data_IF_453595893367
#
_entry.id   IF_453595893367
#
_cell.length_a   1.000
_cell.length_b   1.000
_cell.length_c   1.000
_cell.angle_alpha   90.00
_cell.angle_beta   90.00
_cell.angle_gamma   90.00
#
_symmetry.space_group_name_H-M   'P 1'
#
loop_
_entity.id
_entity.type
_entity.pdbx_description
1 polymer ?
#
# COMPACT_ATOMS: atom_id res chain seq x y z
N UNK A 1 -8.18 -47.76 -36.74
CA UNK A 1 -6.41 -47.67 -35.93
C UNK A 1 -5.79 -46.85 -36.16
N UNK A 2 -5.61 -45.98 -35.27
CA UNK A 2 -4.69 -44.58 -34.55
C UNK A 2 -5.19 -44.05 -33.47
N UNK A 3 -5.15 -44.57 -32.19
CA UNK A 3 -4.44 -44.47 -31.13
C UNK A 3 -4.62 -42.91 -30.25
N UNK A 4 -5.52 -42.29 -29.62
CA UNK A 4 -5.56 -41.68 -29.03
C UNK A 4 -4.68 -41.96 -28.04
N UNK A 5 -3.17 -41.34 -27.75
CA UNK A 5 -2.19 -40.88 -26.91
C UNK A 5 -2.74 -39.97 -25.89
N UNK A 6 -2.74 -40.36 -24.37
CA UNK A 6 -3.78 -39.86 -23.45
C UNK A 6 -1.94 -39.25 -23.13
N UNK A 7 -1.69 -37.94 -22.99
CA UNK A 7 0.39 -37.93 -22.06
C UNK A 7 -0.74 -37.98 -20.63
N UNK A 8 -0.12 -38.46 -19.65
CA UNK A 8 -0.30 -38.33 -18.48
C UNK A 8 0.30 -37.59 -17.69
N UNK A 9 -0.64 -36.36 -16.68
CA UNK A 9 -0.63 -35.42 -16.40
C UNK A 9 -0.27 -35.53 -14.62
N UNK A 10 1.01 -36.36 -14.85
CA UNK A 10 2.37 -36.62 -13.90
C UNK A 10 3.05 -35.77 -13.88
N UNK A 11 3.26 -35.22 -14.94
CA UNK A 11 4.96 -34.61 -14.54
C UNK A 11 4.55 -33.52 -13.99
N UNK A 12 4.11 -32.51 -14.10
CA UNK A 12 4.03 -31.08 -13.88
C UNK A 12 3.68 -31.20 -12.19
N UNK A 13 3.78 -31.93 -11.40
CA UNK A 13 3.86 -31.54 -10.13
C UNK A 13 5.28 -32.11 -9.24
N UNK A 14 6.50 -31.99 -10.13
CA UNK A 14 7.17 -32.27 -9.58
C UNK A 14 8.48 -31.36 -9.42
N UNK A 15 7.43 -29.91 -9.38
CA UNK A 15 8.46 -28.54 -9.71
C UNK A 15 7.99 -28.12 -8.29
N UNK A 16 7.03 -28.94 -7.43
CA UNK A 16 6.94 -27.94 -5.96
C UNK A 16 7.18 -29.19 -4.61
N UNK A 17 8.22 -29.12 -4.89
CA UNK A 17 8.74 -30.10 -3.56
C UNK A 17 10.46 -30.03 -3.43
N UNK A 18 11.25 -29.36 -3.57
CA UNK A 18 12.25 -29.16 -2.91
C UNK A 18 12.68 -28.17 -1.56
N UNK A 19 12.53 -29.76 -0.42
CA UNK A 19 12.58 -29.01 0.73
C UNK A 19 13.38 -29.22 0.85
N UNK A 20 14.50 -27.85 0.63
CA UNK A 20 15.76 -27.61 1.55
C UNK A 20 16.78 -28.19 1.19
N UNK A 21 17.44 -26.84 0.82
CA UNK A 21 19.02 -26.75 1.64
C UNK A 21 19.37 -25.16 1.50
N UNK A 22 19.47 -24.69 2.95
CA UNK A 22 18.78 -23.51 3.62
C UNK A 22 20.12 -22.45 3.23
N UNK A 23 19.62 -21.21 2.88
CA UNK A 23 20.52 -20.04 2.89
C UNK A 23 20.82 -19.79 3.85
N UNK A 24 22.31 -19.87 4.26
CA UNK A 24 22.67 -19.81 5.75
C UNK A 24 22.46 -18.33 5.65
N UNK A 25 21.67 -17.99 7.17
CA UNK A 25 21.59 -16.74 7.72
C UNK A 25 22.42 -16.88 8.00
N UNK A 26 23.14 -15.49 8.25
CA UNK A 26 24.51 -14.79 8.58
C UNK A 26 23.89 -15.02 10.39
N UNK A 27 24.85 -15.41 11.38
CA UNK A 27 24.89 -15.43 12.45
C UNK A 27 24.56 -14.34 13.30
N UNK A 28 23.11 -13.75 13.80
CA UNK A 28 22.41 -13.30 14.50
C UNK A 28 22.44 -13.47 15.65
N UNK A 29 23.35 -12.87 16.52
CA UNK A 29 23.64 -13.27 18.10
C UNK A 29 22.26 -12.48 18.36
N UNK A 30 21.07 -13.43 19.17
CA UNK A 30 20.02 -12.63 20.04
C UNK A 30 20.59 -11.73 20.75
N UNK A 31 19.95 -11.10 21.06
CA UNK A 31 20.17 -9.58 21.64
C UNK A 31 19.65 -10.18 23.08
N UNK A 32 20.39 -10.13 23.93
CA UNK A 32 20.40 -10.08 25.15
C UNK A 32 19.32 -9.86 26.25
N UNK A 33 18.83 -10.23 26.79
CA UNK A 33 17.45 -9.72 27.87
C UNK A 33 17.55 -8.21 28.02
N UNK A 34 16.74 -6.88 27.55
CA UNK A 34 16.74 -6.05 27.81
C UNK A 34 16.47 -5.88 29.03
N UNK A 35 17.98 -5.48 30.16
CA UNK A 35 18.04 -4.94 31.69
C UNK A 35 16.88 -4.01 31.71
N UNK A 36 16.05 -3.51 32.53
CA UNK A 36 15.13 -2.27 32.84
C UNK A 36 16.17 -1.31 32.74
N UNK A 37 15.69 -0.31 31.75
CA UNK A 37 16.30 0.84 31.95
C UNK A 37 15.85 2.33 32.86
N UNK A 38 17.50 2.50 33.28
CA UNK A 38 17.36 3.32 34.40
C UNK A 38 16.45 4.64 33.49
N UNK A 39 15.32 5.60 34.41
CA UNK A 39 15.02 6.45 33.85
C UNK A 39 16.31 7.61 33.74
N UNK A 40 16.53 8.15 32.16
CA UNK A 40 17.41 8.89 31.74
C UNK A 40 16.72 10.08 32.00
N UNK A 41 17.59 11.61 32.70
CA UNK A 41 17.14 12.66 32.22
C UNK A 41 17.06 12.95 30.78
N UNK A 42 16.38 13.56 29.90
CA UNK A 42 16.37 13.87 28.46
C UNK A 42 17.47 14.70 28.16
N UNK A 43 17.93 13.97 27.51
CA UNK A 43 19.36 14.64 26.71
C UNK A 43 18.30 15.19 25.71
N UNK A 44 18.94 16.83 25.33
CA UNK A 44 18.17 17.50 24.10
C UNK A 44 18.53 16.99 23.08
N UNK A 45 17.30 16.21 22.33
CA UNK A 45 17.28 15.75 21.39
C UNK A 45 17.37 16.39 20.41
N UNK A 46 19.03 16.26 19.54
CA UNK A 46 19.00 17.02 18.37
C UNK A 46 17.94 16.67 17.20
N UNK A 47 17.09 17.45 16.51
CA UNK A 47 16.08 17.77 15.66
C UNK A 47 17.67 17.30 14.36
N UNK A 48 17.53 16.21 13.59
CA UNK A 48 18.15 16.01 12.74
C UNK A 48 17.89 17.28 11.56
N UNK A 49 19.06 17.87 11.04
CA UNK A 49 18.79 19.05 9.99
C UNK A 49 18.00 18.40 8.98
N UNK A 50 17.00 19.45 7.62
CA UNK A 50 16.36 19.17 6.72
C UNK A 50 17.88 18.64 5.67
N UNK A 51 17.14 17.35 4.76
CA UNK A 51 18.79 17.17 4.29
C UNK A 51 18.32 17.94 2.60
N UNK A 52 17.23 18.63 2.41
CA UNK A 52 17.25 19.36 1.58
C UNK A 52 15.79 20.02 1.26
N UNK A 53 15.80 20.28 -0.20
CA UNK A 53 14.38 21.31 -0.33
C UNK A 53 13.36 20.37 -1.89
N UNK A 54 11.80 20.34 -1.08
CA UNK A 54 11.45 19.64 -2.33
C UNK A 54 10.59 20.56 -2.83
N UNK A 55 10.59 20.17 -4.48
CA UNK A 55 9.53 20.56 -5.41
C UNK A 55 8.34 20.29 -4.93
N UNK A 56 7.22 20.93 -4.41
CA UNK A 56 5.89 20.59 -4.14
C UNK A 56 5.25 20.87 -5.53
N UNK A 57 5.52 21.53 -6.86
CA UNK A 57 4.44 21.13 -7.56
C UNK A 57 4.74 20.18 -8.40
N UNK A 58 6.39 19.79 -8.60
CA UNK A 58 6.74 18.75 -9.36
C UNK A 58 6.67 17.61 -8.87
N UNK A 59 6.46 17.13 -7.67
CA UNK A 59 5.59 15.99 -6.74
C UNK A 59 4.42 15.81 -6.87
N UNK A 60 3.77 16.93 -6.83
CA UNK A 60 1.79 16.71 -7.29
C UNK A 60 1.43 16.81 -8.85
N UNK A 61 2.11 16.81 -9.34
CA UNK A 61 2.00 16.56 -10.86
C UNK A 61 1.17 15.37 -11.15
N UNK A 62 0.06 14.97 -11.55
CA UNK A 62 -0.34 13.95 -11.92
C UNK A 62 0.15 12.59 -12.61
N UNK A 63 -0.01 11.51 -12.20
CA UNK A 63 1.02 10.71 -13.08
C UNK A 63 0.15 10.35 -14.58
N UNK A 64 0.53 9.23 -15.42
CA UNK A 64 -0.36 8.38 -16.86
C UNK A 64 -1.52 8.94 -16.61
N UNK A 65 -2.21 8.64 -15.77
CA UNK A 65 -3.86 8.26 -15.54
C UNK A 65 -4.15 9.77 -14.60
N UNK A 66 -5.23 10.66 -15.00
CA UNK A 66 -5.47 11.72 -14.10
C UNK A 66 -6.02 11.19 -12.91
N UNK A 67 -5.43 12.24 -11.58
CA UNK A 67 -5.54 11.83 -10.31
C UNK A 67 -7.91 11.81 -9.72
N UNK A 68 -7.60 10.65 -8.86
CA UNK A 68 -8.98 10.63 -8.27
C UNK A 68 -9.45 11.05 -7.16
N UNK A 69 -9.95 12.43 -6.61
CA UNK A 69 -9.75 12.72 -4.90
C UNK A 69 -11.00 13.07 -4.66
N UNK A 70 -10.83 13.17 -2.99
CA UNK A 70 -12.10 13.59 -2.61
C UNK A 70 -11.82 15.18 -1.89
N UNK A 71 -12.80 15.78 -1.57
CA UNK A 71 -12.71 17.22 -0.71
C UNK A 71 -12.33 17.66 -1.93
N UNK A 72 -12.20 19.34 -1.05
CA UNK A 72 -12.16 20.61 -1.85
C UNK A 72 -10.51 20.74 -2.61
N UNK A 73 -10.91 21.74 -4.31
CA UNK A 73 -9.26 21.73 -4.71
C UNK A 73 -8.67 22.58 -3.93
N UNK A 74 -9.22 23.09 -3.25
CA UNK A 74 -8.39 24.39 -2.65
C UNK A 74 -8.16 24.42 -1.02
N UNK A 75 -7.98 23.06 -0.37
CA UNK A 75 -7.88 22.78 0.95
C UNK A 75 -6.39 22.87 1.14
N UNK A 76 -5.99 23.53 1.97
CA UNK A 76 -4.50 23.90 2.65
C UNK A 76 -3.63 22.98 2.58
N UNK A 77 -3.95 21.54 3.19
CA UNK A 77 -3.49 20.14 2.81
C UNK A 77 -3.80 19.52 1.90
N UNK A 78 -2.78 18.79 1.21
CA UNK A 78 -3.14 17.87 0.41
C UNK A 78 -2.52 16.50 0.59
N UNK A 79 -3.46 15.22 0.80
CA UNK A 79 -2.86 14.09 1.09
C UNK A 79 -2.90 12.76 -0.08
N UNK A 80 -1.90 12.71 -0.38
CA UNK A 80 -1.75 11.99 -1.82
C UNK A 80 -1.58 10.06 -1.07
N UNK A 81 -2.66 9.76 -1.70
CA UNK A 81 -2.29 7.97 -0.43
C UNK A 81 -2.13 7.31 -1.94
N UNK A 82 -1.13 6.08 -1.55
CA UNK A 82 -0.34 5.64 -2.62
C UNK A 82 -0.84 4.21 -2.33
N UNK A 83 -1.62 3.09 -2.67
CA UNK A 83 -2.16 1.75 -1.63
C UNK A 83 -2.22 0.85 -3.02
N UNK A 84 -2.28 -0.39 -2.31
CA UNK A 84 -2.68 -1.86 -3.61
C UNK A 84 -4.14 -2.42 -3.20
N UNK A 85 -4.89 -2.39 -3.92
CA UNK A 85 -6.19 -3.09 -3.86
C UNK A 85 -5.74 -4.90 -2.76
N UNK A 86 -4.30 -5.08 -2.77
CA UNK A 86 -4.11 -6.25 -1.90
C UNK A 86 -3.59 -6.14 -1.23
N UNK A 87 -3.29 -5.20 -1.26
CA UNK A 87 -2.33 -4.84 0.11
C UNK A 87 -3.01 -5.10 1.50
N UNK A 88 -3.02 -5.83 2.78
CA UNK A 88 -4.17 -6.28 3.63
C UNK A 88 -4.04 -4.46 4.62
N UNK A 89 -2.74 -4.30 4.66
CA UNK A 89 -2.43 -3.17 5.46
C UNK A 89 -3.61 -1.75 5.05
N UNK A 90 -3.42 -1.79 3.39
CA UNK A 90 -4.65 -0.26 2.62
C UNK A 90 -5.72 -0.67 3.30
N UNK A 91 -6.39 -2.24 3.28
CA UNK A 91 -7.61 -2.59 3.45
C UNK A 91 -7.99 -2.04 4.83
N UNK A 92 -7.29 -2.78 6.02
CA UNK A 92 -7.15 -2.27 6.81
C UNK A 92 -7.30 -0.57 7.72
N UNK A 93 -6.42 0.04 6.87
CA UNK A 93 -6.37 1.84 6.87
C UNK A 93 -7.45 2.21 6.39
N UNK A 94 -8.21 1.42 5.37
CA UNK A 94 -9.56 2.14 4.60
C UNK A 94 -10.86 1.79 5.31
N UNK A 95 -10.77 0.31 6.30
CA UNK A 95 -12.12 0.18 6.97
C UNK A 95 -12.05 0.89 8.64
N UNK A 96 -10.60 1.09 9.03
CA UNK A 96 -10.05 1.58 10.22
C UNK A 96 -9.78 3.19 10.10
N UNK A 97 -9.42 3.41 9.96
CA UNK A 97 -8.87 4.99 10.10
C UNK A 97 -9.46 5.78 8.84
N UNK A 98 -9.66 5.32 7.30
CA UNK A 98 -10.27 6.61 6.33
C UNK A 98 -11.09 7.19 6.69
N UNK A 99 -12.11 6.30 7.75
CA UNK A 99 -13.74 7.24 7.95
C UNK A 99 -13.67 8.52 8.35
N UNK A 100 -12.73 8.49 9.36
CA UNK A 100 -11.94 9.21 10.58
C UNK A 100 -11.40 10.33 9.71
N UNK A 101 -10.45 9.93 9.00
CA UNK A 101 -9.72 10.53 8.54
C UNK A 101 -10.68 11.83 7.43
N UNK A 102 -11.19 11.11 6.71
CA UNK A 102 -12.83 11.91 5.77
C UNK A 102 -13.75 12.44 6.47
N UNK A 103 -14.11 11.99 7.71
CA UNK A 103 -15.35 12.86 8.19
C UNK A 103 -14.50 14.32 8.87
N UNK A 104 -13.49 13.82 10.08
CA UNK A 104 -12.60 15.23 10.44
C UNK A 104 -11.71 16.15 9.93
N UNK A 105 -11.69 15.85 8.58
CA UNK A 105 -10.47 16.68 7.50
C UNK A 105 -10.88 16.49 6.03
N UNK A 106 -11.49 15.56 5.36
CA UNK A 106 -11.81 15.80 4.03
C UNK A 106 -13.01 16.48 3.72
N UNK A 107 -14.33 15.94 4.85
CA UNK A 107 -15.80 16.28 4.80
C UNK A 107 -15.56 18.16 4.90
N UNK A 108 -14.86 18.44 6.06
CA UNK A 108 -14.65 19.37 6.81
C UNK A 108 -14.32 20.51 5.57
N UNK A 109 -13.21 20.14 4.62
CA UNK A 109 -12.72 20.86 3.62
C UNK A 109 -11.28 21.15 4.03
N UNK A 110 -10.20 20.81 5.15
CA UNK A 110 -9.69 20.84 5.70
C UNK A 110 -8.24 20.49 4.81
N UNK A 111 -8.64 19.22 4.35
CA UNK A 111 -7.77 18.31 3.38
C UNK A 111 -8.69 18.12 1.70
N UNK A 112 -7.54 17.93 0.90
CA UNK A 112 -8.08 17.19 0.11
C UNK A 112 -7.25 15.87 -0.40
N UNK A 113 -7.85 14.72 -0.21
CA UNK A 113 -7.32 13.63 -0.68
C UNK A 113 -7.42 12.87 -1.81
N UNK A 114 -5.93 12.62 -2.22
CA UNK A 114 -5.97 11.74 -3.72
C UNK A 114 -5.52 10.61 -3.53
N UNK A 115 -6.29 9.20 -4.21
CA UNK A 115 -5.78 8.12 -3.88
C UNK A 115 -4.61 7.88 -5.40
N UNK A 116 -3.80 7.58 -5.23
CA UNK A 116 -3.16 6.83 -6.30
C UNK A 116 -3.01 5.65 -6.35
N UNK A 117 -2.86 4.88 -7.62
CA UNK A 117 -3.17 3.24 -7.78
C UNK A 117 -1.93 2.46 -7.73
N UNK A 118 -1.14 2.30 -6.92
CA UNK A 118 0.02 1.14 -6.64
C UNK A 118 0.03 -0.16 -6.69
N UNK A 119 -0.64 -0.53 -8.19
CA UNK A 119 -0.76 -2.04 -7.93
C UNK A 119 0.94 -3.12 -7.69
N UNK A 120 0.58 -3.88 -6.99
CA UNK A 120 2.10 -4.81 -6.97
C UNK A 120 1.59 -6.13 -7.86
N UNK A 121 0.47 -6.65 -8.10
CA UNK A 121 -0.28 -7.93 -8.78
C UNK A 121 -0.93 -7.56 -10.03
N UNK A 122 -1.38 -8.54 -10.47
CA UNK A 122 -2.60 -8.42 -11.76
C UNK A 122 -3.74 -8.29 -11.32
N UNK A 123 -4.21 -8.64 -9.81
CA UNK A 123 -5.49 -8.98 -9.12
C UNK A 123 -5.82 -7.08 -8.96
N UNK A 124 -4.46 -6.91 -8.41
CA UNK A 124 -4.56 -5.75 -7.75
C UNK A 124 -4.97 -4.66 -8.70
N UNK A 125 -4.08 -4.49 -10.05
CA UNK A 125 -4.38 -3.80 -11.25
C UNK A 125 -6.03 -3.91 -11.81
N UNK A 126 -6.09 -5.08 -12.04
CA UNK A 126 -7.84 -5.46 -12.43
C UNK A 126 -8.91 -4.66 -11.46
N UNK A 127 -8.27 -4.54 -9.72
CA UNK A 127 -9.62 -3.95 -9.05
C UNK A 127 -9.49 -2.32 -9.26
N UNK A 128 -8.38 -2.06 -9.34
CA UNK A 128 -8.20 -0.37 -9.86
C UNK A 128 -9.34 0.15 -11.49
N UNK A 129 -8.65 -0.68 -12.12
CA UNK A 129 -9.21 -0.69 -13.47
C UNK A 129 -10.70 -1.07 -13.53
N UNK A 130 -11.26 -1.49 -12.63
CA UNK A 130 -12.66 -1.62 -12.17
C UNK A 130 -13.22 -0.75 -11.55
N UNK A 131 -12.44 -0.36 -10.65
CA UNK A 131 -12.99 1.05 -9.91
C UNK A 131 -13.46 2.34 -10.77
N UNK A 132 -11.78 2.81 -11.86
CA UNK A 132 -12.07 3.64 -12.48
C UNK A 132 -13.50 3.31 -13.87
N UNK A 133 -13.46 1.86 -14.25
CA UNK A 133 -14.98 2.16 -14.81
C UNK A 133 -15.80 2.11 -14.08
N UNK A 134 -16.14 2.77 -12.68
CA UNK A 134 -17.23 3.17 -12.12
C UNK A 134 -17.91 4.52 -12.09
N UNK A 135 -16.49 5.30 -12.82
CA UNK A 135 -16.67 6.64 -13.41
C UNK A 135 -17.20 7.52 -11.96
N UNK A 136 -18.23 8.34 -11.44
CA UNK A 136 -18.77 9.27 -10.67
C UNK A 136 -18.52 8.22 -9.10
N UNK A 137 -18.87 6.95 -9.25
CA UNK A 137 -18.31 5.56 -8.05
C UNK A 137 -17.47 5.83 -8.03
N UNK A 138 -15.82 5.77 -8.17
CA UNK A 138 -14.91 5.45 -8.03
C UNK A 138 -14.56 5.40 -6.74
N UNK A 139 -14.82 6.15 -5.82
CA UNK A 139 -14.18 6.23 -4.43
C UNK A 139 -15.54 4.90 -3.68
N UNK A 140 -16.64 4.87 -4.19
CA UNK A 140 -17.37 3.89 -3.45
C UNK A 140 -17.06 2.33 -4.37
N UNK A 141 -16.73 2.58 -5.25
CA UNK A 141 -16.13 1.47 -5.64
C UNK A 141 -15.09 0.50 -4.63
N UNK A 142 -13.62 1.96 -4.70
CA UNK A 142 -12.50 1.41 -4.32
C UNK A 142 -13.36 1.22 -3.10
N UNK A 143 -13.97 1.74 -1.67
CA UNK A 143 -14.42 1.38 -1.05
C UNK A 143 -14.77 -0.42 -0.62
N UNK A 144 -15.79 -0.63 -1.81
CA UNK A 144 -16.11 -1.91 -1.40
C UNK A 144 -15.11 -3.19 -1.66
N UNK A 145 -13.76 -2.64 -3.10
CA UNK A 145 -12.91 -3.47 -3.22
C UNK A 145 -11.92 -3.78 -2.18
N UNK A 146 -11.80 -3.12 -1.18
CA UNK A 146 -11.12 -2.87 0.49
C UNK A 146 -11.53 -3.63 1.06
N UNK A 147 -12.77 -4.72 1.21
CA UNK A 147 -13.83 -5.04 2.00
C UNK A 147 -13.59 -6.50 1.54
#
# INVERSE_FOLDING_TARGET
MTSLAAIPAVALLAACSDSGEQAKAADVKPADPATPAKPATPAAVQVPEAQGTVDMAELLKPGALPDKQLGKDDAKVTIVEYASMTCPHCAHFAETTFPDLKTKYIDTGKARYILREFPFDPSAEAGFMLARCAKDNYFPMVDVLFR
#
